data_IF_820730745640
#
_entry.id   IF_820730745640
#
_cell.length_a   1.000
_cell.length_b   1.000
_cell.length_c   1.000
_cell.angle_alpha   90.00
_cell.angle_beta   90.00
_cell.angle_gamma   90.00
#
_symmetry.space_group_name_H-M   'P 1'
#
loop_
_entity.id
_entity.type
_entity.pdbx_description
1 polymer ?
#
# COMPACT_ATOMS: atom_id res chain seq x y z
N UNK A 1 -7.03 -38.13 57.38
CA UNK A 1 -5.48 -37.14 57.26
C UNK A 1 -5.41 -36.74 55.70
N UNK A 2 -6.30 -36.04 55.09
CA UNK A 2 -6.60 -34.42 55.47
C UNK A 2 -5.47 -33.65 55.05
N UNK A 3 -5.14 -32.79 53.88
CA UNK A 3 -5.21 -31.40 53.57
C UNK A 3 -3.85 -30.84 53.44
N UNK A 4 -3.70 -30.17 52.62
CA UNK A 4 -3.03 -28.74 51.94
C UNK A 4 -2.40 -28.12 52.95
N UNK A 5 -1.79 -27.13 51.95
CA UNK A 5 -1.22 -26.06 52.15
C UNK A 5 0.13 -25.13 52.28
N UNK A 6 1.13 -24.15 52.04
CA UNK A 6 1.30 -23.57 51.16
C UNK A 6 2.69 -22.88 51.59
N UNK A 7 2.90 -22.18 50.32
CA UNK A 7 4.01 -20.92 50.27
C UNK A 7 5.34 -21.15 50.80
N UNK A 8 6.91 -21.04 50.36
CA UNK A 8 6.68 -19.68 49.47
C UNK A 8 8.25 -20.16 49.15
N UNK A 9 8.80 -19.81 47.69
CA UNK A 9 9.93 -19.65 47.17
C UNK A 9 10.02 -18.46 46.27
N UNK A 10 10.83 -17.55 46.71
CA UNK A 10 10.87 -16.18 45.78
C UNK A 10 11.94 -16.80 45.43
N UNK A 11 12.28 -16.83 43.89
CA UNK A 11 12.86 -16.80 42.77
C UNK A 11 12.92 -14.83 42.27
N UNK A 12 13.71 -14.27 42.38
CA UNK A 12 14.43 -12.98 42.23
C UNK A 12 14.95 -13.46 40.70
N UNK A 13 14.58 -13.92 39.44
CA UNK A 13 15.25 -13.66 38.27
C UNK A 13 15.30 -12.32 37.89
N UNK A 14 16.40 -11.72 37.63
CA UNK A 14 16.74 -10.50 37.17
C UNK A 14 16.67 -11.10 35.35
N UNK A 15 15.57 -9.80 35.05
CA UNK A 15 15.82 -9.56 33.25
C UNK A 15 16.72 -9.20 33.05
N UNK A 16 17.79 -10.50 32.27
CA UNK A 16 18.40 -9.42 31.16
C UNK A 16 18.44 -8.99 29.71
N UNK A 17 17.70 -7.49 29.85
CA UNK A 17 17.23 -7.12 28.12
C UNK A 17 18.21 -7.56 26.88
N UNK A 18 17.72 -8.59 26.00
CA UNK A 18 18.31 -8.73 25.22
C UNK A 18 18.43 -7.74 23.82
N UNK A 19 19.78 -7.39 23.49
CA UNK A 19 20.01 -6.45 22.86
C UNK A 19 19.26 -6.44 21.06
N UNK A 20 18.90 -5.33 20.65
CA UNK A 20 18.32 -4.80 19.66
C UNK A 20 19.75 -5.42 18.40
N UNK A 21 19.78 -5.95 17.50
CA UNK A 21 20.40 -6.41 15.65
C UNK A 21 20.27 -7.54 16.21
N UNK A 22 20.18 -8.33 15.41
CA UNK A 22 20.10 -9.62 14.27
C UNK A 22 19.52 -10.14 13.19
N UNK A 23 19.55 -9.34 12.00
CA UNK A 23 18.72 -9.40 10.43
C UNK A 23 19.81 -10.51 10.12
N UNK A 24 19.59 -11.48 9.74
CA UNK A 24 20.35 -12.18 8.73
C UNK A 24 20.40 -12.21 7.45
N UNK A 25 20.77 -11.27 6.55
CA UNK A 25 19.85 -11.17 5.15
C UNK A 25 20.43 -12.02 4.09
N UNK A 26 21.55 -13.09 4.39
CA UNK A 26 22.00 -14.23 3.66
C UNK A 26 21.28 -15.12 3.18
N UNK A 27 19.59 -14.90 3.96
CA UNK A 27 18.72 -15.89 2.98
C UNK A 27 17.23 -15.40 3.50
N UNK A 28 16.79 -14.29 2.53
CA UNK A 28 15.36 -13.15 2.88
C UNK A 28 14.35 -14.37 2.86
N UNK A 29 13.10 -14.24 3.32
CA UNK A 29 12.18 -14.56 3.26
C UNK A 29 11.45 -13.77 3.17
N UNK A 30 10.18 -13.43 2.69
CA UNK A 30 9.31 -12.19 2.73
C UNK A 30 8.45 -12.73 3.93
N UNK A 31 7.97 -13.36 4.14
CA UNK A 31 7.34 -14.23 5.29
C UNK A 31 7.68 -14.07 6.35
N UNK A 32 8.98 -13.66 7.03
CA UNK A 32 9.37 -14.03 7.96
C UNK A 32 10.28 -12.49 8.97
N UNK A 33 9.77 -11.49 7.78
CA UNK A 33 10.41 -10.02 8.51
C UNK A 33 9.68 -8.76 8.22
N UNK A 34 8.65 -9.11 6.91
CA UNK A 34 8.17 -8.42 6.65
C UNK A 34 8.29 -7.67 5.51
N UNK A 35 7.63 -6.71 5.10
CA UNK A 35 7.83 -6.05 3.93
C UNK A 35 8.06 -4.60 3.75
N UNK A 36 9.24 -3.94 4.11
CA UNK A 36 9.38 -2.53 4.07
C UNK A 36 9.33 -2.16 2.30
N UNK A 37 8.46 -0.75 1.74
CA UNK A 37 8.34 -0.28 0.66
C UNK A 37 9.42 1.27 1.14
N UNK A 38 10.42 1.30 0.17
CA UNK A 38 11.00 2.69 0.25
C UNK A 38 11.30 3.46 -1.47
N UNK A 39 10.79 4.54 -1.90
CA UNK A 39 10.58 5.25 -2.58
C UNK A 39 11.55 6.75 -2.81
N UNK A 40 12.44 7.28 -3.57
CA UNK A 40 12.95 8.31 -4.27
C UNK A 40 13.31 8.68 -5.22
N UNK A 41 12.69 10.31 -5.16
CA UNK A 41 12.48 10.87 -6.39
C UNK A 41 11.44 10.43 -7.33
N UNK A 42 10.16 9.69 -6.92
CA UNK A 42 9.48 9.25 -7.67
C UNK A 42 8.76 10.23 -8.79
N UNK A 43 8.86 10.11 -10.10
CA UNK A 43 7.85 10.44 -11.36
C UNK A 43 7.59 9.88 -12.00
N UNK A 44 6.45 10.16 -11.92
CA UNK A 44 5.37 9.05 -13.34
C UNK A 44 5.12 9.60 -14.53
N UNK A 45 5.41 9.74 -15.39
CA UNK A 45 4.68 10.33 -16.97
C UNK A 45 4.06 9.51 -17.45
N UNK A 46 3.11 10.12 -17.61
CA UNK A 46 2.07 9.32 -19.41
C UNK A 46 2.14 10.06 -20.55
N UNK A 47 2.89 8.89 -21.53
CA UNK A 47 2.62 9.44 -23.04
C UNK A 47 1.14 9.66 -23.63
N UNK A 48 1.01 10.70 -24.29
CA UNK A 48 0.45 11.48 -25.01
C UNK A 48 0.24 11.29 -26.47
N UNK A 49 -0.62 10.49 -27.06
CA UNK A 49 -0.53 10.24 -28.04
C UNK A 49 -0.86 12.32 -29.61
N UNK A 50 -0.85 12.92 -28.42
CA UNK A 50 -1.10 14.29 -29.39
C UNK A 50 -0.18 15.15 -29.98
N UNK A 51 0.15 15.66 -30.71
CA UNK A 51 0.84 16.66 -31.14
C UNK A 51 0.70 17.80 -30.61
N UNK A 52 1.88 18.00 -29.49
CA UNK A 52 2.27 19.34 -28.87
C UNK A 52 2.95 19.05 -27.50
N UNK A 53 2.09 17.91 -26.62
CA UNK A 53 2.77 17.91 -25.36
C UNK A 53 3.03 16.02 -25.53
N UNK A 54 3.87 16.07 -25.44
CA UNK A 54 4.06 13.85 -25.96
C UNK A 54 3.92 13.91 -24.29
N UNK A 55 4.02 13.83 -23.18
CA UNK A 55 3.50 13.29 -22.14
C UNK A 55 3.24 14.16 -21.27
N UNK A 56 2.73 13.82 -20.07
CA UNK A 56 1.64 14.99 -18.33
C UNK A 56 2.77 13.96 -17.94
N UNK A 57 2.91 14.81 -17.03
CA UNK A 57 3.37 14.03 -15.65
C UNK A 57 2.42 14.10 -14.56
N UNK A 58 2.44 12.94 -13.93
CA UNK A 58 0.89 12.65 -12.95
C UNK A 58 1.88 13.11 -11.10
N UNK A 59 3.07 12.11 -11.26
CA UNK A 59 3.27 12.46 -10.28
C UNK A 59 4.86 13.07 -10.22
N UNK A 60 4.76 14.16 -9.37
CA UNK A 60 6.49 14.52 -9.20
C UNK A 60 7.36 14.65 -8.31
N UNK A 61 8.15 13.93 -8.35
CA UNK A 61 9.76 13.89 -7.23
C UNK A 61 9.16 13.62 -5.69
N UNK A 62 8.21 12.15 -5.85
CA UNK A 62 7.52 12.36 -4.52
C UNK A 62 8.42 10.77 -4.03
N UNK A 63 9.07 11.12 -2.48
CA UNK A 63 9.89 9.84 -1.95
C UNK A 63 9.02 9.53 -0.79
N UNK A 64 9.44 8.81 0.01
CA UNK A 64 8.61 7.91 1.14
C UNK A 64 9.27 6.59 1.29
N UNK A 65 8.57 6.47 2.29
CA UNK A 65 8.66 4.66 2.75
C UNK A 65 7.71 4.09 3.66
N UNK A 66 6.90 3.19 3.60
CA UNK A 66 6.19 2.50 4.31
C UNK A 66 6.89 1.08 4.84
N UNK A 67 7.07 1.11 6.16
CA UNK A 67 7.07 -0.30 7.01
C UNK A 67 6.31 -1.22 6.71
N UNK A 68 7.30 -2.24 7.34
CA UNK A 68 6.04 -3.57 7.56
C UNK A 68 5.38 -3.47 8.86
N UNK A 69 4.31 -4.08 8.64
CA UNK A 69 3.15 -3.77 9.33
C UNK A 69 2.75 -3.08 9.70
N UNK A 70 2.79 -1.89 8.26
CA UNK A 70 1.45 -0.86 8.18
C UNK A 70 0.24 -1.22 7.53
N UNK A 71 -0.69 -0.31 8.18
CA UNK A 71 -2.03 -0.22 7.25
C UNK A 71 -2.27 1.43 7.08
N UNK A 72 -1.75 1.51 5.51
CA UNK A 72 -0.96 2.99 5.13
C UNK A 72 -2.56 3.68 4.23
N UNK A 73 -3.63 4.60 4.60
CA UNK A 73 -4.61 5.51 3.40
C UNK A 73 -3.36 6.40 2.87
N UNK A 74 -3.90 5.80 1.41
CA UNK A 74 -3.07 6.88 0.67
C UNK A 74 -4.71 7.64 -0.03
N UNK A 75 -4.69 9.18 0.19
CA UNK A 75 -5.52 9.54 0.28
C UNK A 75 -5.12 11.08 -0.44
N UNK A 76 -6.21 11.98 -0.88
CA UNK A 76 -5.82 12.64 -1.60
C UNK A 76 -7.36 13.15 -2.87
N UNK A 77 -7.53 14.42 -3.26
CA UNK A 77 -8.92 14.91 -4.44
C UNK A 77 -8.41 13.75 -5.82
N UNK A 78 -9.51 13.95 -6.28
CA UNK A 78 -10.00 13.33 -7.72
C UNK A 78 -8.62 13.68 -8.38
N UNK A 79 -7.93 13.16 -9.27
CA UNK A 79 -6.80 13.43 -10.25
C UNK A 79 -5.51 13.58 -9.31
N UNK A 80 -5.78 13.44 -8.31
CA UNK A 80 -4.30 13.73 -7.21
C UNK A 80 -2.97 13.07 -7.85
N UNK A 81 -3.63 11.99 -8.35
CA UNK A 81 -2.16 11.08 -8.81
C UNK A 81 -1.97 9.54 -7.82
N UNK A 82 -3.26 9.46 -6.84
CA UNK A 82 -3.45 8.18 -6.08
C UNK A 82 -2.88 7.38 -6.72
N UNK A 83 -4.18 6.61 -7.92
CA UNK A 83 -3.99 5.21 -8.64
C UNK A 83 -2.54 4.84 -9.12
N UNK A 84 -2.13 6.58 -9.64
CA UNK A 84 -0.83 6.22 -10.90
C UNK A 84 0.12 5.64 -9.41
N UNK A 85 0.34 6.62 -8.15
CA UNK A 85 1.38 6.44 -7.01
C UNK A 85 1.21 4.92 -7.24
N UNK A 86 0.27 4.51 -6.36
CA UNK A 86 -0.04 3.17 -6.22
C UNK A 86 0.35 1.69 -6.77
N UNK A 87 0.00 2.29 -8.56
CA UNK A 87 0.43 1.14 -9.47
C UNK A 87 2.08 1.53 -9.72
N UNK A 88 2.73 2.15 -9.81
CA UNK A 88 3.94 2.39 -9.99
C UNK A 88 4.66 1.75 -8.82
N UNK A 89 4.18 1.90 -7.67
CA UNK A 89 4.44 1.29 -6.44
C UNK A 89 4.36 -0.09 -6.31
N UNK A 90 3.17 -0.73 -6.75
CA UNK A 90 3.17 -1.63 -7.58
C UNK A 90 4.04 -2.75 -8.76
N UNK A 91 4.58 -1.64 -9.26
CA UNK A 91 5.28 -2.37 -10.37
C UNK A 91 4.24 -2.67 -11.69
N UNK A 92 3.15 -2.25 -11.45
CA UNK A 92 2.11 -2.67 -11.93
C UNK A 92 1.48 -1.61 -13.16
N UNK A 93 2.39 -0.48 -13.56
CA UNK A 93 2.32 0.47 -14.95
C UNK A 93 2.26 0.03 -16.25
N UNK A 94 1.17 0.66 -16.92
CA UNK A 94 0.70 0.74 -18.10
C UNK A 94 1.42 0.61 -19.09
N UNK A 95 1.56 0.58 -20.29
CA UNK A 95 2.79 0.32 -21.27
C UNK A 95 3.04 1.83 -21.65
N UNK A 96 2.54 2.60 -21.72
CA UNK A 96 1.90 4.28 -21.88
C UNK A 96 2.44 5.06 -20.70
N UNK A 97 3.28 4.10 -19.48
CA UNK A 97 3.70 4.93 -18.85
C UNK A 97 5.37 4.87 -17.96
N UNK A 98 5.88 5.96 -17.90
CA UNK A 98 6.64 5.86 -17.57
C UNK A 98 7.18 6.49 -16.07
N UNK A 99 7.64 5.41 -15.18
CA UNK A 99 8.70 5.74 -13.98
C UNK A 99 9.95 5.98 -13.96
N UNK A 100 10.11 7.17 -13.17
CA UNK A 100 11.28 7.70 -12.71
C UNK A 100 11.60 7.98 -10.99
N UNK A 101 12.75 7.77 -11.03
CA UNK A 101 13.23 7.19 -9.28
C UNK A 101 13.48 5.87 -9.13
N UNK A 102 13.49 6.15 -7.76
CA UNK A 102 14.63 4.88 -7.26
C UNK A 102 13.08 3.89 -6.50
N UNK A 103 12.57 3.06 -6.88
CA UNK A 103 12.03 2.24 -5.42
C UNK A 103 12.69 1.31 -5.02
N UNK A 104 12.37 0.83 -3.61
CA UNK A 104 13.50 -0.08 -2.91
C UNK A 104 12.10 -1.07 -2.18
N UNK A 105 12.34 -2.15 -2.27
CA UNK A 105 11.97 -3.10 -1.07
C UNK A 105 12.66 -4.06 -0.40
N UNK A 106 12.41 -3.63 0.69
CA UNK A 106 13.49 -3.89 1.66
C UNK A 106 15.44 -3.93 1.44
N UNK A 107 15.81 -2.44 0.37
CA UNK A 107 16.49 -2.36 0.10
C UNK A 107 17.24 -3.17 -0.76
N UNK A 108 16.50 -3.61 -1.81
CA UNK A 108 16.66 -4.06 -3.05
C UNK A 108 15.34 -3.40 -4.11
N UNK A 109 16.08 -3.40 -5.43
CA UNK A 109 16.00 -2.64 -6.47
C UNK A 109 14.46 -3.26 -6.84
N UNK A 110 13.15 -2.76 -6.79
CA UNK A 110 12.24 -3.00 -7.18
C UNK A 110 12.22 -3.82 -8.66
N UNK A 111 11.69 -4.77 -9.07
CA UNK A 111 11.84 -5.38 -10.25
C UNK A 111 10.23 -6.64 -10.09
N UNK A 112 10.95 -7.77 -11.56
CA UNK A 112 9.43 -8.46 -11.77
C UNK A 112 9.23 -9.18 -10.59
N UNK A 113 10.08 -9.68 -9.41
CA UNK A 113 9.85 -10.52 -8.54
C UNK A 113 8.53 -9.70 -7.93
N UNK A 114 8.24 -8.17 -7.64
CA UNK A 114 7.21 -7.33 -7.19
C UNK A 114 5.92 -7.92 -7.18
N UNK A 115 5.89 -8.24 -8.38
CA UNK A 115 4.61 -9.07 -8.87
C UNK A 115 3.96 -10.50 -7.89
N UNK A 116 5.11 -11.28 -7.84
CA UNK A 116 4.94 -12.63 -6.93
C UNK A 116 4.82 -12.63 -5.47
N UNK A 117 6.24 -10.99 -4.67
CA UNK A 117 5.54 -11.04 -3.61
C UNK A 117 4.22 -9.68 -3.04
N UNK A 118 3.58 -9.65 -3.86
CA UNK A 118 2.23 -8.20 -4.05
C UNK A 118 1.25 -8.94 -4.18
N UNK A 119 0.17 -8.88 -3.81
CA UNK A 119 -1.11 -8.57 -3.86
C UNK A 119 -1.91 -7.27 -4.26
N UNK A 120 -2.75 -7.27 -5.34
CA UNK A 120 -2.88 -6.13 -6.14
C UNK A 120 -5.02 -6.25 -6.27
N UNK A 121 -5.25 -5.66 -5.78
CA UNK A 121 -6.90 -5.37 -5.46
C UNK A 121 -7.54 -4.09 -6.27
N UNK A 122 -7.92 -4.54 -7.39
CA UNK A 122 -8.62 -3.34 -8.28
C UNK A 122 -9.46 -2.62 -7.67
N UNK A 123 -10.07 -1.25 -8.19
CA UNK A 123 -11.08 -0.73 -7.69
C UNK A 123 -12.08 -1.29 -8.49
N UNK A 124 -12.69 -1.69 -9.62
CA UNK A 124 -13.89 -2.94 -10.62
C UNK A 124 -12.91 -4.19 -10.83
N UNK A 125 -13.79 -5.22 -9.75
CA UNK A 125 -14.42 -6.17 -9.35
C UNK A 125 -14.28 -7.11 -11.09
N UNK A 126 -13.20 -8.23 -11.21
CA UNK A 126 -13.74 -8.76 -12.74
C UNK A 126 -14.20 -10.11 -12.61
N UNK A 127 -15.43 -10.11 -12.19
CA UNK A 127 -15.81 -11.85 -12.07
C UNK A 127 -16.69 -12.17 -13.17
N UNK A 128 -16.55 -13.72 -13.05
CA UNK A 128 -17.78 -14.41 -13.85
C UNK A 128 -18.71 -14.32 -12.82
N UNK A 129 -20.09 -13.69 -13.12
CA UNK A 129 -21.23 -13.85 -12.64
C UNK A 129 -22.13 -14.75 -12.30
N UNK A 130 -21.75 -16.52 -13.11
CA UNK A 130 -22.56 -17.32 -13.02
C UNK A 130 -21.43 -18.25 -11.80
N UNK A 131 -20.78 -17.78 -11.66
CA UNK A 131 -19.69 -19.12 -10.94
C UNK A 131 -20.55 -18.79 -9.53
N UNK A 132 -20.04 -19.79 -8.85
CA UNK A 132 -20.26 -19.33 -7.13
C UNK A 132 -19.07 -19.30 -6.70
N UNK A 133 -19.14 -18.66 -5.08
CA UNK A 133 -17.91 -17.81 -4.65
C UNK A 133 -16.63 -19.09 -4.46
N UNK A 134 -17.54 -19.64 -3.94
CA UNK A 134 -16.32 -21.34 -4.18
C UNK A 134 -15.73 -21.52 -5.25
N UNK A 135 -16.43 -21.67 -6.49
CA UNK A 135 -15.83 -22.20 -7.42
C UNK A 135 -15.04 -21.06 -7.98
N UNK A 136 -14.99 -19.95 -7.68
CA UNK A 136 -14.33 -18.69 -7.92
C UNK A 136 -13.05 -19.17 -7.61
N UNK A 137 -12.95 -19.08 -6.14
CA UNK A 137 -11.66 -19.10 -5.30
C UNK A 137 -10.97 -20.06 -5.81
N UNK A 138 -11.75 -21.51 -5.85
CA UNK A 138 -11.11 -22.60 -6.41
C UNK A 138 -10.30 -22.78 -7.76
N UNK A 139 -11.13 -21.95 -8.78
CA UNK A 139 -10.56 -21.62 -10.14
C UNK A 139 -9.38 -21.19 -9.40
N UNK A 140 -9.27 -19.44 -8.73
CA UNK A 140 -8.06 -18.86 -8.96
C UNK A 140 -7.10 -19.34 -7.86
N UNK A 141 -7.16 -20.27 -7.04
CA UNK A 141 -6.26 -21.08 -6.10
C UNK A 141 -5.73 -22.16 -7.00
N UNK A 142 -6.34 -22.75 -8.24
CA UNK A 142 -5.52 -23.30 -9.22
C UNK A 142 -4.43 -22.81 -9.85
N UNK A 143 -5.15 -21.42 -10.24
CA UNK A 143 -4.20 -20.83 -11.60
C UNK A 143 -2.78 -19.64 -10.83
N UNK A 144 -3.30 -19.47 -9.69
CA UNK A 144 -1.85 -18.36 -8.53
C UNK A 144 -1.18 -19.20 -7.63
N UNK A 145 -1.57 -20.85 -6.76
CA UNK A 145 -0.76 -21.48 -6.07
C UNK A 145 0.30 -22.03 -6.86
N UNK A 146 0.96 -22.20 -6.15
CA UNK A 146 1.81 -23.48 -6.46
C UNK A 146 1.51 -24.44 -7.16
N UNK A 147 1.96 -25.24 -8.62
CA UNK A 147 1.81 -26.20 -9.05
C UNK A 147 2.09 -27.45 -7.99
N UNK A 148 3.17 -27.73 -7.29
CA UNK A 148 3.61 -28.59 -6.10
C UNK A 148 2.22 -28.55 -4.96
N UNK A 149 1.40 -27.46 -4.62
CA UNK A 149 0.14 -27.48 -3.29
C UNK A 149 -0.30 -28.17 -4.22
N UNK A 150 -0.64 -29.46 -3.17
CA UNK A 150 -1.50 -30.18 -3.38
C UNK A 150 -3.14 -30.06 -3.71
N UNK A 151 -4.66 -31.08 -4.07
CA UNK A 151 -5.67 -31.04 -4.04
C UNK A 151 -6.28 -30.71 -2.49
N UNK A 152 -5.77 -30.77 -1.55
CA UNK A 152 -5.90 -31.02 0.03
C UNK A 152 -5.36 -29.60 0.30
N UNK A 153 -4.18 -29.31 1.02
CA UNK A 153 -3.69 -28.22 0.83
C UNK A 153 -4.67 -26.64 0.21
N UNK A 154 -4.87 -26.58 -1.20
CA UNK A 154 -5.77 -25.68 -1.78
C UNK A 154 -7.10 -25.84 -0.76
N UNK A 155 -7.44 -26.56 -0.85
CA UNK A 155 -8.69 -26.70 -0.41
C UNK A 155 -8.95 -26.47 0.91
N UNK A 156 -7.94 -26.47 1.70
CA UNK A 156 -7.55 -26.18 2.98
C UNK A 156 -7.12 -24.95 3.20
N UNK A 157 -6.64 -24.06 2.80
CA UNK A 157 -6.17 -22.93 2.15
C UNK A 157 -7.69 -21.80 2.24
N UNK A 158 -8.24 -22.57 0.75
CA UNK A 158 -9.57 -21.76 0.25
C UNK A 158 -10.85 -21.69 1.58
N UNK A 159 -11.17 -22.93 2.03
CA UNK A 159 -11.72 -22.90 3.34
C UNK A 159 -11.30 -21.49 4.27
N UNK A 160 -9.52 -21.63 5.04
CA UNK A 160 -9.37 -20.75 5.81
C UNK A 160 -9.71 -19.55 5.25
N UNK A 161 -9.43 -18.91 4.29
CA UNK A 161 -9.74 -17.52 3.66
C UNK A 161 -11.26 -17.42 3.73
N UNK A 162 -12.06 -18.52 3.27
CA UNK A 162 -13.55 -18.11 3.13
C UNK A 162 -14.29 -18.12 4.30
N UNK A 163 -13.46 -18.59 5.72
CA UNK A 163 -14.01 -18.59 7.05
C UNK A 163 -13.35 -17.08 7.91
N UNK A 164 -11.92 -16.77 7.73
CA UNK A 164 -11.44 -15.24 7.97
C UNK A 164 -12.30 -14.46 7.47
N UNK A 165 -12.53 -14.05 6.11
CA UNK A 165 -13.91 -13.40 5.33
C UNK A 165 -14.89 -13.28 5.58
N UNK A 166 -15.65 -14.17 6.49
CA UNK A 166 -17.24 -14.49 6.56
C UNK A 166 -18.05 -14.96 5.09
N UNK A 167 -16.87 -15.71 4.34
CA UNK A 167 -18.17 -15.77 2.75
C UNK A 167 -18.06 -16.93 2.78
N UNK A 168 -17.94 -17.61 3.90
CA UNK A 168 -18.87 -19.24 4.36
C UNK A 168 -20.23 -19.40 4.10
N UNK A 169 -20.96 -18.54 4.73
CA UNK A 169 -22.41 -18.21 4.29
C UNK A 169 -22.86 -18.04 3.03
N UNK A 170 -22.08 -17.45 2.36
CA UNK A 170 -22.29 -17.16 0.34
C UNK A 170 -21.66 -18.13 0.16
N UNK A 171 -20.55 -18.95 0.15
CA UNK A 171 -19.89 -19.89 -0.81
C UNK A 171 -20.54 -20.81 -1.73
N UNK A 172 -21.93 -20.67 -1.50
CA UNK A 172 -22.48 -21.67 -2.96
C UNK A 172 -23.79 -20.25 -3.30
N UNK A 173 -23.70 -19.05 -3.44
CA UNK A 173 -24.37 -17.94 -3.90
C UNK A 173 -23.56 -17.76 -5.28
N UNK A 174 -23.98 -17.28 -6.21
CA UNK A 174 -23.94 -17.15 -7.70
C UNK A 174 -22.99 -15.56 -7.42
N UNK A 175 -22.11 -15.11 -7.93
CA UNK A 175 -21.34 -14.41 -7.89
C UNK A 175 -22.08 -13.09 -8.10
N UNK A 176 -23.07 -13.09 -8.99
CA UNK A 176 -24.25 -11.75 -9.42
C UNK A 176 -25.70 -12.11 -8.45
N UNK A 177 -25.56 -13.21 -7.41
CA UNK A 177 -26.09 -12.36 -6.18
C UNK A 177 -25.96 -12.18 -4.89
N UNK A 178 -24.84 -12.09 -4.65
CA UNK A 178 -24.41 -11.63 -3.53
C UNK A 178 -24.00 -10.15 -3.68
N UNK A 179 -24.24 -9.90 -2.24
CA UNK A 179 -24.23 -7.95 -1.73
C UNK A 179 -22.66 -7.29 -2.25
N UNK A 180 -22.82 -6.37 -2.26
CA UNK A 180 -21.29 -5.67 -2.79
C UNK A 180 -20.31 -5.28 -1.99
N UNK A 181 -20.63 -5.59 -0.12
CA UNK A 181 -19.91 -6.27 0.86
C UNK A 181 -19.18 -7.37 0.21
N UNK A 182 -19.84 -7.97 0.17
CA UNK A 182 -19.42 -9.40 -0.31
C UNK A 182 -18.69 -9.74 -1.32
N UNK A 183 -19.29 -9.01 -2.58
CA UNK A 183 -17.88 -9.13 -3.97
C UNK A 183 -16.68 -8.79 -3.29
N UNK A 184 -16.44 -7.15 -2.51
CA UNK A 184 -15.57 -7.03 -1.95
C UNK A 184 -14.50 -7.50 -1.45
N UNK A 185 -15.14 -8.43 -0.44
CA UNK A 185 -14.34 -9.97 0.58
C UNK A 185 -14.09 -10.77 -0.69
N UNK A 186 -14.98 -10.95 -1.45
CA UNK A 186 -14.33 -12.08 -2.57
C UNK A 186 -13.19 -11.37 -3.24
N UNK A 187 -13.26 -10.23 -3.78
CA UNK A 187 -12.26 -9.55 -4.54
C UNK A 187 -10.69 -9.67 -3.70
N UNK A 188 -11.21 -8.88 -2.29
CA UNK A 188 -9.50 -9.29 -1.31
C UNK A 188 -9.25 -10.59 -1.14
N UNK A 189 -10.56 -11.76 -0.96
CA UNK A 189 -10.29 -13.43 -0.59
C UNK A 189 -9.37 -13.84 -2.06
N UNK A 190 -9.12 -13.43 -2.88
CA UNK A 190 -9.11 -13.85 -4.06
C UNK A 190 -7.14 -13.58 -4.27
N UNK A 191 -7.01 -12.43 -3.62
CA UNK A 191 -5.21 -11.74 -3.51
C UNK A 191 -4.41 -12.20 -2.35
N UNK A 192 -5.67 -12.98 -1.50
CA UNK A 192 -4.80 -13.33 -0.19
C UNK A 192 -4.85 -14.94 -0.44
N UNK A 193 -5.07 -15.76 -1.32
CA UNK A 193 -4.27 -17.00 -1.95
C UNK A 193 -3.22 -16.98 -1.90
N UNK A 194 -2.35 -16.32 -2.13
CA UNK A 194 -0.51 -16.84 -2.40
C UNK A 194 -0.03 -15.84 -1.15
N UNK A 195 -0.99 -15.74 -0.02
CA UNK A 195 -0.43 -14.72 1.70
C UNK A 195 0.47 -13.77 0.72
N UNK A 196 0.16 -12.69 -0.09
CA UNK A 196 1.25 -12.44 0.03
C UNK A 196 1.56 -11.36 1.18
N UNK A 197 2.75 -11.14 1.27
CA UNK A 197 3.52 -10.30 2.49
C UNK A 197 3.08 -8.42 2.10
N UNK A 198 2.82 -8.52 0.87
CA UNK A 198 2.69 -6.84 0.55
C UNK A 198 1.49 -6.64 -0.33
N UNK A 199 0.17 -6.17 0.34
CA UNK A 199 -1.33 -5.61 -0.49
C UNK A 199 -1.09 -4.34 -0.98
N UNK A 200 -1.76 -4.04 -1.70
CA UNK A 200 -2.03 -2.83 -2.01
C UNK A 200 -3.18 -2.97 -2.65
N UNK A 201 -4.17 -2.15 -2.74
CA UNK A 201 -6.27 -1.82 -2.51
C UNK A 201 -6.18 -0.74 -3.44
N UNK A 202 -7.12 -0.67 -4.31
CA UNK A 202 -7.09 0.49 -4.95
C UNK A 202 -8.60 0.40 -4.57
N UNK A 203 -9.37 1.64 -3.65
CA UNK A 203 -10.13 2.13 -2.72
C UNK A 203 -11.59 0.69 -2.64
N UNK A 204 -10.82 -0.41 -1.50
CA UNK A 204 -11.41 -1.26 -1.18
C UNK A 204 -12.84 -1.00 -0.70
N UNK A 205 -12.99 0.07 -0.30
CA UNK A 205 -14.36 0.51 0.87
C UNK A 205 -15.65 1.11 -0.68
N UNK A 206 -15.14 1.16 -1.46
CA UNK A 206 -16.07 2.18 -2.33
C UNK A 206 -17.35 0.84 -2.78
N UNK A 207 -18.31 1.40 -2.80
CA UNK A 207 -19.56 1.25 -2.86
C UNK A 207 -20.16 -0.07 -1.85
N UNK A 208 -19.67 0.09 -0.35
CA UNK A 208 -19.82 -0.14 1.03
C UNK A 208 -20.48 0.49 1.69
N UNK A 209 -21.74 -0.14 2.81
CA UNK A 209 -21.96 0.51 4.02
C UNK A 209 -20.96 0.39 4.82
N UNK A 210 -21.18 1.89 5.74
CA UNK A 210 -20.54 2.54 6.88
C UNK A 210 -19.91 0.77 7.22
N UNK A 211 -20.92 -0.51 8.41
CA UNK A 211 -20.39 -1.32 8.47
C UNK A 211 -19.04 -2.97 7.47
N UNK A 212 -20.21 -2.97 6.55
CA UNK A 212 -19.14 -4.17 5.67
C UNK A 212 -17.69 -3.24 5.54
N UNK A 213 -17.93 -1.53 5.44
CA UNK A 213 -16.27 -1.02 5.24
C UNK A 213 -15.44 -1.31 6.00
N UNK A 214 -15.83 -0.96 7.82
CA UNK A 214 -15.29 -0.97 8.72
C UNK A 214 -14.95 -2.49 9.30
N UNK A 215 -15.42 -3.37 9.00
CA UNK A 215 -15.01 -4.95 8.75
C UNK A 215 -13.78 -5.15 8.32
N UNK A 216 -14.03 -4.75 7.11
CA UNK A 216 -12.93 -4.65 5.43
C UNK A 216 -11.54 -4.12 6.33
N UNK A 217 -11.57 -2.85 6.95
CA UNK A 217 -10.26 -2.66 7.39
C UNK A 217 -10.35 -2.94 8.72
N UNK A 218 -11.22 -3.07 9.50
CA UNK A 218 -10.60 -4.13 10.63
C UNK A 218 -9.67 -5.06 10.67
N UNK A 219 -10.31 -6.39 9.38
CA UNK A 219 -9.10 -7.32 8.94
C UNK A 219 -7.66 -6.95 8.42
N UNK A 220 -8.29 -6.15 7.64
CA UNK A 220 -7.17 -5.51 7.20
C UNK A 220 -6.09 -5.00 8.32
N UNK A 221 -6.22 -4.32 9.15
CA UNK A 221 -5.45 -4.17 10.43
C UNK A 221 -4.86 -5.18 11.36
N UNK A 222 -5.78 -5.87 11.57
CA UNK A 222 -5.24 -7.83 11.78
C UNK A 222 -4.45 -7.83 11.21
N UNK A 223 -4.35 -7.98 9.72
CA UNK A 223 -3.21 -8.37 9.04
C UNK A 223 -1.50 -7.52 9.20
N UNK A 224 -1.93 -6.78 9.22
CA UNK A 224 -1.00 -5.44 9.25
C UNK A 224 -0.17 -5.40 10.73
N UNK A 225 -0.92 -5.97 11.70
CA UNK A 225 -0.47 -6.56 12.92
C UNK A 225 -0.09 -7.63 12.89
N UNK A 226 0.22 -8.52 11.81
CA UNK A 226 0.68 -9.77 11.77
C UNK A 226 1.78 -9.61 11.04
N UNK A 227 2.28 -8.23 10.52
CA UNK A 227 3.69 -8.13 9.92
C UNK A 227 3.33 -7.99 8.44
N UNK A 228 2.31 -8.20 8.17
CA UNK A 228 2.00 -7.57 6.00
C UNK A 228 1.64 -6.22 6.33
N UNK A 229 2.30 -5.49 4.90
CA UNK A 229 2.14 -3.97 4.55
C UNK A 229 1.00 -4.08 3.79
N UNK A 230 0.08 -2.89 4.24
CA UNK A 230 -1.38 -2.55 3.27
C UNK A 230 -1.58 -1.48 2.64
N UNK A 231 -1.26 -0.97 1.61
CA UNK A 231 -1.33 0.59 1.09
C UNK A 231 -2.73 0.10 0.76
N UNK A 232 -3.87 1.29 1.01
CA UNK A 232 -4.96 1.48 -0.06
C UNK A 232 -5.62 2.62 0.07
N UNK A 233 -5.41 3.00 -1.32
CA UNK A 233 -6.27 4.08 -2.34
C UNK A 233 -7.69 4.81 -0.97
N UNK A 234 -8.01 5.86 -0.43
CA UNK A 234 -9.20 5.96 0.22
C UNK A 234 -9.91 7.12 -0.09
N UNK A 235 -10.72 6.84 -0.55
CA UNK A 235 -12.06 8.09 -0.77
C UNK A 235 -13.01 8.75 0.01
N UNK A 236 -12.75 9.71 1.30
CA UNK A 236 -13.39 10.21 2.16
C UNK A 236 -14.05 9.22 2.52
N UNK A 237 -13.07 8.43 3.88
CA UNK A 237 -13.52 8.17 4.89
C UNK A 237 -13.83 8.11 6.07
N UNK A 238 -15.19 7.60 6.44
CA UNK A 238 -15.21 8.11 7.53
C UNK A 238 -14.57 8.26 8.72
N UNK A 239 -14.68 9.19 10.13
CA UNK A 239 -13.55 9.02 10.95
C UNK A 239 -13.42 7.95 11.70
N UNK A 240 -14.12 6.90 11.95
CA UNK A 240 -13.98 5.72 12.62
C UNK A 240 -13.14 4.97 12.07
N UNK A 241 -13.86 4.86 10.20
CA UNK A 241 -12.59 4.10 9.43
C UNK A 241 -11.42 4.83 9.35
N UNK A 242 -10.88 6.19 9.38
CA UNK A 242 -9.80 7.12 9.16
C UNK A 242 -8.46 6.59 10.66
N UNK A 243 -9.13 6.87 11.59
CA UNK A 243 -8.26 6.18 12.79
C UNK A 243 -7.87 4.91 12.57
N UNK A 244 -8.04 4.35 11.77
CA UNK A 244 -7.39 2.31 11.80
C UNK A 244 -6.43 2.23 10.85
N UNK A 245 -5.91 3.41 10.25
CA UNK A 245 -4.86 3.28 9.63
C UNK A 245 -3.98 4.12 10.50
N UNK A 246 -2.73 3.36 10.34
CA UNK A 246 -1.18 3.55 10.87
C UNK A 246 -0.81 5.14 10.32
N UNK A 247 -0.76 5.00 9.35
CA UNK A 247 -0.07 5.82 8.56
C UNK A 247 -1.17 6.90 7.31
N UNK A 248 -0.88 7.77 7.09
CA UNK A 248 -1.73 8.20 5.86
C UNK A 248 -0.45 8.96 5.41
N UNK A 249 -0.51 8.92 3.75
CA UNK A 249 0.10 9.84 2.37
C UNK A 249 -0.95 10.46 1.95
N UNK A 250 -1.40 11.31 2.03
CA UNK A 250 -2.12 13.23 1.09
C UNK A 250 -1.03 13.14 -0.20
N UNK A 251 -1.88 12.96 -1.42
CA UNK A 251 -1.32 13.45 -2.65
C UNK A 251 -2.34 14.85 -2.64
N UNK A 252 -1.28 15.79 -3.22
CA UNK A 252 -2.16 16.91 -4.32
C UNK A 252 -1.31 16.95 -5.00
N UNK A 253 -2.28 17.41 -6.42
CA UNK A 253 -1.63 17.50 -7.63
C UNK A 253 0.01 16.90 -8.04
N UNK A 254 -0.11 15.56 -8.11
CA UNK A 254 1.18 14.71 -7.84
C UNK A 254 2.54 15.26 -6.79
N UNK A 255 2.18 15.76 -6.02
CA UNK A 255 3.41 16.33 -4.88
C UNK A 255 2.39 15.50 -3.72
N UNK A 256 3.46 15.39 -2.49
CA UNK A 256 3.34 15.15 -1.70
C UNK A 256 3.20 16.06 -0.30
N UNK A 257 1.86 16.18 -0.18
CA UNK A 257 1.00 17.52 0.93
C UNK A 257 1.14 16.58 2.02
N UNK A 258 1.60 15.59 2.51
CA UNK A 258 1.79 14.94 4.49
C UNK A 258 2.09 13.71 3.84
N UNK A 259 3.25 13.06 4.39
CA UNK A 259 3.24 11.72 4.71
C UNK A 259 3.59 11.14 6.44
N UNK A 260 3.20 10.32 7.05
CA UNK A 260 3.32 10.46 8.29
C UNK A 260 1.91 9.59 9.17
N UNK A 261 2.29 9.14 10.50
CA UNK A 261 1.29 8.59 11.32
C UNK A 261 0.00 9.48 11.31
N UNK A 262 -1.33 8.57 11.08
CA UNK A 262 -2.34 9.32 11.18
C UNK A 262 -2.62 10.38 11.98
N UNK A 263 -2.00 9.99 13.53
CA UNK A 263 -2.10 10.67 14.95
C UNK A 263 -1.66 12.41 14.68
N UNK A 264 -0.31 12.55 13.93
CA UNK A 264 0.37 13.66 13.84
C UNK A 264 -0.04 14.48 12.49
N UNK A 265 -0.67 13.84 11.56
CA UNK A 265 -1.60 14.58 10.76
C UNK A 265 -1.75 15.76 11.21
N UNK A 266 -3.01 15.62 12.32
CA UNK A 266 -3.67 16.99 12.72
C UNK A 266 -2.72 17.75 13.30
N UNK A 267 -1.48 17.74 14.09
CA UNK A 267 -0.55 18.82 14.42
C UNK A 267 0.28 19.32 13.10
N UNK A 268 0.21 18.89 12.31
CA UNK A 268 0.74 19.40 10.91
C UNK A 268 0.14 20.52 10.45
N UNK A 269 -1.35 20.30 9.82
CA UNK A 269 -2.23 21.15 9.47
C UNK A 269 -2.21 22.21 10.26
N UNK A 270 -2.40 22.20 11.80
CA UNK A 270 -2.50 23.01 12.47
C UNK A 270 -1.46 24.16 12.97
N UNK A 271 -0.01 23.56 12.30
CA UNK A 271 1.37 24.24 12.14
C UNK A 271 1.21 25.16 10.94
N UNK A 272 0.15 25.13 9.91
CA UNK A 272 0.32 26.17 8.81
C UNK A 272 -1.26 26.52 9.29
N UNK A 273 -1.52 27.14 10.26
CA UNK A 273 -3.11 27.86 10.52
C UNK A 273 -4.18 26.77 9.85
N UNK A 274 -4.43 25.81 9.70
CA UNK A 274 -5.39 24.88 9.27
C UNK A 274 -5.81 23.96 10.11
N UNK A 275 -6.90 24.64 11.23
CA UNK A 275 -7.54 24.18 12.78
C UNK A 275 -8.66 23.25 11.85
N UNK A 276 -8.56 21.69 12.54
CA UNK A 276 -9.94 21.18 12.38
C UNK A 276 -10.91 21.63 13.21
N UNK A 277 -12.27 21.92 12.70
CA UNK A 277 -13.32 22.05 14.00
C UNK A 277 -13.47 20.55 14.40
N UNK A 278 -13.87 20.47 16.08
CA UNK A 278 -14.14 19.68 16.83
C UNK A 278 -15.38 18.65 15.97
N UNK A 279 -16.16 18.99 15.57
CA UNK A 279 -17.26 17.56 14.98
C UNK A 279 -17.18 17.62 13.38
N UNK A 280 -16.15 17.89 12.82
CA UNK A 280 -15.49 17.55 11.46
C UNK A 280 -14.47 16.27 11.36
N UNK A 281 -14.79 15.39 10.28
CA UNK A 281 -14.58 14.67 10.07
C UNK A 281 -13.01 14.87 9.48
N UNK A 282 -11.73 14.80 10.13
CA UNK A 282 -10.20 15.11 9.51
C UNK A 282 -10.14 14.55 8.12
N UNK A 283 -10.38 13.31 7.87
CA UNK A 283 -9.94 12.66 6.35
C UNK A 283 -11.12 13.97 5.80
N UNK A 284 -11.98 14.46 5.64
CA UNK A 284 -12.90 15.19 4.68
C UNK A 284 -11.76 16.58 4.82
N UNK A 285 -11.45 17.24 5.80
CA UNK A 285 -10.84 18.24 5.84
C UNK A 285 -9.56 18.29 4.97
N UNK A 286 -8.59 17.53 5.50
CA UNK A 286 -7.39 17.36 4.61
C UNK A 286 -7.95 17.33 3.02
N UNK A 287 -9.04 16.20 2.31
CA UNK A 287 -9.17 16.06 1.12
C UNK A 287 -9.45 17.97 0.76
N UNK A 288 -10.55 18.06 1.42
CA UNK A 288 -11.13 19.84 1.15
C UNK A 288 -10.16 20.93 0.93
N UNK A 289 -9.00 20.80 1.86
CA UNK A 289 -7.92 21.52 2.14
C UNK A 289 -6.97 21.73 0.67
N UNK A 290 -6.72 20.13 0.48
CA UNK A 290 -5.63 19.90 -0.65
C UNK A 290 -6.65 19.79 -2.17
N UNK A 291 -8.35 20.29 -2.28
CA UNK A 291 -8.88 20.52 -3.41
C UNK A 291 -8.75 21.44 -4.00
N UNK A 292 -8.20 21.24 -5.60
CA UNK A 292 -8.86 22.76 -6.29
C UNK A 292 -10.22 22.68 -6.98
N UNK A 293 -11.10 23.96 -6.30
CA UNK A 293 -11.86 24.31 -6.97
C UNK A 293 -11.90 25.19 -8.02
N UNK A 294 -13.40 25.30 -9.19
CA UNK A 294 -13.05 25.79 -9.85
C UNK A 294 -13.18 26.85 -10.06
N UNK A 295 -13.53 27.85 -9.00
CA UNK A 295 -14.06 29.40 -8.60
C UNK A 295 -12.76 29.91 -8.18
N UNK A 296 -11.94 29.18 -7.48
CA UNK A 296 -10.90 29.76 -6.88
C UNK A 296 -9.58 28.93 -7.18
N UNK A 297 -9.30 28.42 -8.85
CA UNK A 297 -8.36 27.79 -8.61
C UNK A 297 -6.45 27.62 -8.94
N UNK A 298 -6.56 29.05 -9.00
CA UNK A 298 -5.24 29.87 -8.37
C UNK A 298 -5.03 29.38 -7.02
N UNK A 299 -5.98 30.49 -6.03
CA UNK A 299 -5.63 30.17 -4.44
C UNK A 299 -5.42 29.18 -4.09
N UNK A 300 -6.30 28.27 -4.52
CA UNK A 300 -6.22 26.56 -4.07
C UNK A 300 -4.49 26.05 -4.67
N UNK A 301 -4.00 26.61 -6.02
CA UNK A 301 -2.78 25.70 -6.33
C UNK A 301 -2.03 26.69 -4.99
N UNK A 302 -1.94 27.58 -4.46
CA UNK A 302 -1.03 28.08 -4.00
C UNK A 302 -1.02 27.75 -2.72
N UNK A 303 -1.78 27.67 -2.09
CA UNK A 303 -2.69 27.09 -1.03
C UNK A 303 -1.54 25.37 -0.87
N UNK A 304 -1.67 24.90 -1.59
CA UNK A 304 -1.95 22.99 -2.05
C UNK A 304 -0.16 23.66 -2.16
N UNK A 305 0.29 24.55 -2.95
CA UNK A 305 2.03 24.52 -3.28
C UNK A 305 2.53 24.89 -2.20
N UNK A 306 2.17 25.89 -1.18
CA UNK A 306 2.61 26.49 0.06
C UNK A 306 2.49 24.85 1.57
N UNK A 307 1.84 23.84 1.23
CA UNK A 307 1.56 23.19 1.65
C UNK A 307 2.64 22.26 2.02
N UNK A 308 2.53 21.60 0.74
CA UNK A 308 3.30 20.59 -0.14
C UNK A 308 5.45 21.33 -0.02
N UNK A 309 5.40 22.32 -0.07
CA UNK A 309 7.16 22.99 0.37
C UNK A 309 7.09 23.18 1.69
N UNK A 310 6.25 23.36 2.75
CA UNK A 310 6.41 23.58 3.99
C UNK A 310 6.32 21.33 4.30
N UNK A 311 5.71 20.98 3.94
CA UNK A 311 5.58 19.11 4.09
C UNK A 311 7.45 18.94 4.11
N UNK A 312 7.89 19.90 2.97
CA UNK A 312 9.10 18.89 2.90
C UNK A 312 10.36 19.49 3.48
N UNK A 313 10.57 20.68 3.96
CA UNK A 313 11.12 21.19 4.81
C UNK A 313 10.74 21.00 6.48
N UNK A 314 9.70 20.01 6.84
CA UNK A 314 9.51 19.66 8.41
C UNK A 314 9.85 18.46 8.72
N UNK A 315 9.70 18.51 9.87
CA UNK A 315 10.48 17.10 10.67
C UNK A 315 9.99 16.18 10.25
N UNK A 316 8.50 16.12 10.12
CA UNK A 316 8.14 14.92 10.00
C UNK A 316 8.52 14.01 8.05
N UNK A 317 8.96 15.22 7.37
CA UNK A 317 9.76 14.80 5.91
C UNK A 317 11.27 14.91 6.54
N UNK A 318 11.91 14.68 7.38
CA UNK A 318 13.08 14.29 7.73
C UNK A 318 12.88 13.22 8.60
N UNK A 319 11.95 13.02 9.39
CA UNK A 319 11.88 11.76 10.26
C UNK A 319 11.82 10.36 8.75
N UNK A 320 10.80 11.00 7.50
CA UNK A 320 10.89 10.03 6.24
C UNK A 320 11.97 9.85 5.77
N UNK A 321 13.06 10.48 5.47
CA UNK A 321 13.70 11.01 4.81
C UNK A 321 14.82 10.27 5.56
N UNK A 322 15.31 9.81 6.89
CA UNK A 322 16.23 9.11 7.83
C UNK A 322 15.88 7.47 7.63
N UNK A 323 14.30 7.19 6.99
CA UNK A 323 14.46 5.84 6.86
C UNK A 323 14.71 5.42 5.16
N UNK A 324 14.32 6.24 4.24
CA UNK A 324 14.80 6.11 2.97
C UNK A 324 16.02 6.40 3.13
N UNK A 325 17.06 7.37 3.48
CA UNK A 325 18.47 6.93 3.80
C UNK A 325 18.84 6.07 3.72
N UNK A 326 18.44 5.34 5.41
CA UNK A 326 18.69 4.03 5.54
C UNK A 326 18.44 2.64 5.00
N UNK A 327 17.47 2.82 4.30
CA UNK A 327 17.49 1.58 3.23
C UNK A 327 18.41 1.85 1.69
N UNK A 328 18.41 3.03 1.19
CA UNK A 328 19.47 3.10 0.73
C UNK A 328 20.66 3.10 0.82
N UNK A 329 20.72 3.29 1.60
CA UNK A 329 22.54 2.99 2.39
C UNK A 329 22.61 1.70 2.54
N UNK A 330 21.71 0.51 3.22
CA UNK A 330 21.61 -0.61 3.32
C UNK A 330 21.98 -1.12 2.01
N UNK A 331 20.93 -0.61 1.00
CA UNK A 331 21.08 -1.60 -0.37
C UNK A 331 22.90 -1.49 -1.29
N UNK A 332 22.90 -0.35 -0.40
CA UNK A 332 24.64 0.15 -1.50
C UNK A 332 25.50 -0.62 -0.55
N UNK A 333 25.51 -1.00 0.23
CA UNK A 333 26.70 -1.76 1.64
C UNK A 333 26.57 -3.10 1.19
N UNK A 334 25.51 -3.58 0.43
CA UNK A 334 24.67 -5.12 1.06
C UNK A 334 25.61 -5.74 -0.65
N UNK A 335 26.46 -4.96 -1.43
CA UNK A 335 26.45 -5.60 -2.92
C UNK A 335 25.80 -6.68 -2.85
N UNK A 336 24.38 -7.26 -2.99
CA UNK A 336 23.73 -8.36 -3.16
C UNK A 336 24.16 -8.85 -4.57
N UNK A 337 24.47 -9.86 -4.81
CA UNK A 337 25.03 -9.99 -6.08
C UNK A 337 23.39 -9.98 -7.16
N UNK A 338 23.35 -9.41 -8.20
CA UNK A 338 22.34 -9.42 -8.90
C UNK A 338 21.87 -10.54 -9.23
N UNK A 339 21.83 -11.71 -9.12
CA UNK A 339 20.95 -12.69 -9.14
C UNK A 339 20.35 -13.31 -10.33
N UNK A 340 19.64 -12.22 -11.22
CA UNK A 340 19.19 -11.67 -12.34
C UNK A 340 19.76 -10.77 -13.15
N UNK A 341 20.85 -10.77 -13.70
CA UNK A 341 21.41 -10.32 -15.06
C UNK A 341 21.44 -11.45 -16.07
N UNK A 342 20.78 -11.86 -17.15
CA UNK A 342 20.63 -12.58 -18.36
C UNK A 342 19.46 -12.33 -19.14
N UNK A 343 20.06 -11.21 -20.10
CA UNK A 343 19.08 -11.01 -21.42
C UNK A 343 18.15 -10.10 -20.98
N UNK A 344 18.33 -8.94 -21.65
CA UNK A 344 18.77 -8.54 -23.12
C UNK A 344 18.99 -6.72 -23.29
N UNK A 345 20.77 -6.85 -23.49
CA UNK A 345 21.12 -5.36 -23.54
C UNK A 345 20.50 -5.33 -24.97
N UNK A 346 19.82 -4.37 -25.97
CA UNK A 346 20.12 -4.08 -27.37
C UNK A 346 18.89 -3.47 -27.98
N UNK A 347 18.83 -2.47 -27.46
CA UNK A 347 17.88 -1.57 -28.45
C UNK A 347 17.79 0.23 -27.76
N UNK A 348 17.92 0.37 -26.46
CA UNK A 348 17.65 1.68 -26.02
C UNK A 348 18.68 3.05 -26.55
N UNK A 349 19.73 3.03 -26.79
CA UNK A 349 20.52 4.09 -26.98
C UNK A 349 20.56 4.94 -28.43
N UNK A 350 19.28 4.11 -29.61
CA UNK A 350 19.28 5.11 -30.86
C UNK A 350 17.85 5.53 -30.99
N UNK A 351 17.20 5.85 -29.68
CA UNK A 351 15.92 6.84 -30.09
C UNK A 351 15.98 8.11 -29.39
N UNK A 352 16.99 8.34 -28.49
CA UNK A 352 17.40 9.73 -27.79
C UNK A 352 18.11 10.58 -28.36
N UNK A 353 19.19 9.94 -28.99
CA UNK A 353 20.45 11.08 -30.12
C UNK A 353 20.12 11.38 -31.07
N UNK A 354 18.77 11.02 -32.25
CA UNK A 354 18.01 11.21 -33.10
C UNK A 354 17.07 12.72 -33.12
N UNK A 355 16.94 13.60 -32.06
CA UNK A 355 15.43 14.20 -32.05
C UNK A 355 16.54 15.29 -31.61
N UNK A 356 17.30 15.83 -31.00
CA UNK A 356 18.16 17.49 -30.79
C UNK A 356 18.75 18.11 -31.92
N UNK A 357 19.31 17.39 -32.73
CA UNK A 357 19.91 18.33 -33.99
C UNK A 357 19.55 17.44 -35.56
N UNK A 358 18.12 19.10 -35.75
CA UNK A 358 18.41 19.89 -37.20
C UNK A 358 17.02 20.41 -36.66
#
# INVERSE_FOLDING_TARGET
>A
MEDQRSSSHSDGSATESSPLFGRSYTYWSPVEEGVTLSWRDLSVYVLLKQKGQPYKRIINNVSGAVRAGSLVALMGSSGAGKTSLMTALAYRTADHTVVEGDVLVNGQPMGDYMRDISGFMHQVDLFIDHLTVSEHLHIMARLRLDRRTTSQERKQRVLEIMRNLSLLKCRRSKISTISGGEKKRLSFASELLTDPPLLFCDEPTTGLDSYSAQKLIAMMNLMASSGKTIVCTIHQPSSQIFKMFSQVILLASGRLAYMGATSNAAEFFESLGYRIPANYNPADFYIRTLAVLPVSEDSCKQAIKTICDHFAVSDFAKEIDVIVQYEFHMARTMQIPTLFTKSRSSTFDTVFTSSIVT
#
